data_IF_568266393994
#
_entry.id   IF_568266393994
#
_cell.length_a   1.000
_cell.length_b   1.000
_cell.length_c   1.000
_cell.angle_alpha   90.00
_cell.angle_beta   90.00
_cell.angle_gamma   90.00
#
_symmetry.space_group_name_H-M   'P 1'
#
loop_
_entity.id
_entity.type
_entity.pdbx_description
1 polymer ?
#
# COMPACT_ATOMS: atom_id res chain seq x y z
N UNK A 1 14.06 -3.28 -35.98
CA UNK A 1 13.25 -3.45 -34.59
C UNK A 1 13.25 -4.66 -33.83
N UNK A 2 13.69 -3.92 -32.41
CA UNK A 2 13.97 -5.16 -31.55
C UNK A 2 12.57 -5.95 -31.01
N UNK A 3 12.35 -7.02 -30.95
CA UNK A 3 10.98 -8.20 -30.58
C UNK A 3 11.56 -8.83 -28.88
N UNK A 4 10.22 -8.47 -28.58
CA UNK A 4 10.67 -8.85 -27.39
C UNK A 4 10.50 -10.30 -27.00
N UNK A 5 11.67 -10.76 -25.82
CA UNK A 5 12.62 -11.35 -25.43
C UNK A 5 11.55 -12.56 -24.47
N UNK A 6 10.68 -13.48 -25.63
CA UNK A 6 9.88 -14.41 -24.75
C UNK A 6 10.32 -15.71 -24.93
N UNK A 7 10.45 -16.32 -23.79
CA UNK A 7 10.87 -17.82 -23.46
C UNK A 7 10.07 -18.86 -24.11
N UNK A 8 10.67 -19.65 -25.16
CA UNK A 8 9.86 -20.41 -25.85
C UNK A 8 8.67 -21.56 -25.29
N UNK A 9 8.97 -21.18 -24.30
CA UNK A 9 7.26 -22.16 -22.66
C UNK A 9 6.74 -21.29 -22.20
N UNK A 10 7.07 -20.02 -22.75
CA UNK A 10 5.94 -19.37 -21.87
C UNK A 10 4.94 -19.23 -22.89
N UNK A 11 3.36 -19.00 -22.32
CA UNK A 11 2.42 -19.16 -23.01
C UNK A 11 1.29 -17.96 -22.78
N UNK A 12 2.15 -16.92 -24.29
CA UNK A 12 1.22 -15.94 -24.50
C UNK A 12 0.48 -15.86 -25.23
N UNK A 13 -1.18 -15.43 -24.41
CA UNK A 13 -2.62 -15.58 -25.16
C UNK A 13 -2.39 -14.32 -26.47
N UNK A 14 -3.43 -14.48 -28.02
CA UNK A 14 -3.25 -14.03 -28.78
C UNK A 14 -4.32 -12.06 -28.21
N UNK A 15 -3.77 -11.93 -28.31
CA UNK A 15 -4.36 -10.08 -27.93
C UNK A 15 -3.56 -9.42 -26.88
N UNK A 16 -2.46 -10.09 -26.43
CA UNK A 16 -1.40 -9.73 -25.47
C UNK A 16 -0.77 -8.08 -26.14
N UNK A 17 -0.81 -7.79 -25.44
CA UNK A 17 0.15 -6.20 -25.74
C UNK A 17 1.46 -6.16 -25.07
N UNK A 18 2.68 -6.56 -25.58
CA UNK A 18 4.22 -6.64 -24.90
C UNK A 18 4.91 -5.73 -25.98
N UNK A 19 5.52 -4.71 -25.32
CA UNK A 19 6.51 -3.64 -25.72
C UNK A 19 7.63 -4.44 -26.92
N UNK A 20 8.49 -4.03 -26.84
CA UNK A 20 9.20 -4.64 -27.70
C UNK A 20 10.50 -5.23 -27.13
N UNK A 21 10.86 -4.46 -25.78
CA UNK A 21 11.71 -4.61 -24.98
C UNK A 21 11.57 -4.73 -23.40
N UNK A 22 10.30 -5.68 -23.59
CA UNK A 22 9.80 -6.42 -22.69
C UNK A 22 10.62 -7.79 -22.64
N UNK A 23 10.21 -8.78 -21.35
CA UNK A 23 11.11 -10.06 -21.54
C UNK A 23 10.09 -10.97 -20.27
N UNK A 24 9.68 -11.71 -21.27
CA UNK A 24 8.91 -13.21 -20.31
C UNK A 24 9.45 -14.35 -20.16
N UNK A 25 9.76 -15.20 -19.24
CA UNK A 25 10.07 -15.81 -18.30
C UNK A 25 9.95 -16.98 -19.10
N UNK A 26 10.29 -18.47 -18.84
CA UNK A 26 10.36 -20.00 -18.67
C UNK A 26 8.88 -20.12 -18.17
N UNK A 27 7.94 -20.56 -19.15
CA UNK A 27 6.67 -21.34 -18.72
C UNK A 27 5.79 -19.75 -17.86
N UNK A 28 5.92 -18.90 -17.68
CA UNK A 28 5.48 -17.95 -17.67
C UNK A 28 3.98 -17.86 -18.16
N UNK A 29 2.83 -17.18 -18.19
CA UNK A 29 1.21 -17.38 -18.59
C UNK A 29 1.01 -15.52 -18.94
N UNK A 30 0.47 -15.22 -19.70
CA UNK A 30 0.03 -13.86 -20.25
C UNK A 30 -1.19 -13.65 -20.95
N UNK A 31 -2.03 -13.35 -20.33
CA UNK A 31 -3.54 -13.67 -20.83
C UNK A 31 -3.57 -12.60 -21.87
N UNK A 32 -4.48 -12.52 -22.64
CA UNK A 32 -5.25 -11.57 -24.06
C UNK A 32 -4.88 -10.22 -24.10
N UNK A 33 -5.80 -9.41 -22.62
CA UNK A 33 -6.15 -8.54 -22.27
C UNK A 33 -5.21 -7.91 -21.12
N UNK A 34 -3.79 -8.29 -21.07
CA UNK A 34 -2.53 -7.78 -20.54
C UNK A 34 -1.81 -6.95 -21.54
N UNK A 35 -1.54 -5.90 -21.04
CA UNK A 35 -0.34 -4.81 -21.73
C UNK A 35 0.93 -4.61 -20.92
N UNK A 36 1.73 -5.07 -21.34
CA UNK A 36 3.20 -5.16 -21.09
C UNK A 36 4.31 -3.61 -21.31
N UNK A 37 4.23 -3.30 -20.56
CA UNK A 37 5.13 -1.71 -20.68
C UNK A 37 6.88 -1.43 -21.30
N UNK A 38 7.61 -0.67 -21.48
CA UNK A 38 8.87 -0.95 -21.88
C UNK A 38 9.72 -1.53 -20.53
N UNK A 39 10.71 -2.13 -20.87
CA UNK A 39 11.22 -2.94 -20.04
C UNK A 39 11.07 -3.80 -18.96
N UNK A 40 9.61 -4.28 -19.04
CA UNK A 40 8.61 -4.97 -17.68
C UNK A 40 9.33 -6.20 -17.97
N UNK A 41 9.73 -6.68 -17.13
CA UNK A 41 10.36 -8.37 -16.41
C UNK A 41 9.11 -9.34 -15.99
N UNK A 42 8.93 -10.00 -16.41
CA UNK A 42 7.91 -11.55 -16.31
C UNK A 42 8.56 -12.66 -15.96
N UNK A 43 8.79 -13.03 -14.33
CA UNK A 43 9.84 -13.85 -14.40
C UNK A 43 9.36 -15.64 -14.26
N UNK A 44 9.76 -16.44 -14.19
CA UNK A 44 9.70 -17.59 -14.24
C UNK A 44 8.45 -18.28 -13.83
N UNK A 45 7.04 -19.02 -14.40
CA UNK A 45 5.67 -19.55 -14.05
C UNK A 45 4.64 -18.07 -13.44
N UNK A 46 5.10 -17.08 -13.58
CA UNK A 46 4.74 -16.35 -13.48
C UNK A 46 3.03 -15.94 -14.00
N UNK A 47 2.07 -15.51 -13.09
CA UNK A 47 0.64 -15.74 -14.08
C UNK A 47 0.03 -13.91 -14.12
N UNK A 48 -0.26 -13.72 -15.50
CA UNK A 48 -0.71 -11.97 -15.76
C UNK A 48 -1.95 -12.89 -16.36
N UNK A 49 -3.30 -12.15 -16.32
CA UNK A 49 -4.32 -12.39 -16.47
C UNK A 49 -5.21 -11.29 -16.02
N UNK A 50 -6.16 -11.15 -17.10
CA UNK A 50 -7.66 -10.46 -16.47
C UNK A 50 -7.02 -9.08 -17.46
N UNK A 51 -7.80 -7.65 -17.37
CA UNK A 51 -6.96 -6.49 -18.00
C UNK A 51 -6.08 -6.29 -16.78
N UNK A 52 -4.79 -6.26 -17.20
CA UNK A 52 -3.52 -5.79 -16.43
C UNK A 52 -3.05 -5.48 -17.34
N UNK A 53 -2.46 -3.72 -16.64
CA UNK A 53 -1.92 -2.80 -17.09
C UNK A 53 -0.41 -2.83 -16.28
N UNK A 54 0.85 -3.34 -16.63
CA UNK A 54 1.99 -3.39 -16.14
C UNK A 54 2.55 -1.81 -17.38
N UNK A 55 3.20 -0.66 -16.14
CA UNK A 55 3.86 0.30 -16.70
C UNK A 55 5.48 -0.28 -17.16
N UNK A 56 6.18 0.70 -17.40
CA UNK A 56 8.01 0.50 -17.93
C UNK A 56 8.40 0.30 -16.70
N UNK A 57 9.40 -0.82 -16.87
CA UNK A 57 10.29 -1.13 -15.66
C UNK A 57 9.78 -2.01 -14.56
N UNK A 58 8.18 -2.21 -14.65
CA UNK A 58 7.62 -3.54 -13.89
C UNK A 58 8.44 -4.92 -13.56
N UNK A 59 8.96 -5.14 -12.58
CA UNK A 59 9.47 -6.76 -12.49
C UNK A 59 8.17 -7.71 -11.87
N UNK A 60 7.66 -8.29 -12.46
CA UNK A 60 6.92 -9.47 -11.82
C UNK A 60 8.05 -10.71 -11.45
N UNK A 61 8.35 -11.15 -10.24
CA UNK A 61 9.26 -12.31 -9.80
C UNK A 61 8.47 -13.52 -10.37
N UNK A 62 9.09 -14.63 -9.92
CA UNK A 62 8.74 -15.59 -9.93
C UNK A 62 7.24 -15.92 -9.34
N UNK A 63 6.26 -17.23 -10.09
CA UNK A 63 5.31 -17.51 -9.21
C UNK A 63 4.61 -16.12 -8.40
N UNK A 64 4.96 -14.84 -9.03
CA UNK A 64 3.75 -13.99 -8.63
C UNK A 64 2.38 -14.43 -9.60
N UNK A 65 1.06 -13.98 -9.06
CA UNK A 65 -0.04 -14.14 -9.96
C UNK A 65 -0.85 -12.51 -9.90
N UNK A 66 -0.47 -11.95 -10.92
CA UNK A 66 -1.38 -10.49 -10.89
C UNK A 66 -2.40 -10.54 -12.15
N UNK A 67 -3.44 -10.05 -11.77
CA UNK A 67 -4.71 -9.66 -12.37
C UNK A 67 -5.83 -10.54 -12.33
N UNK A 68 -5.65 -11.99 -11.36
CA UNK A 68 -6.60 -12.68 -11.32
C UNK A 68 -7.89 -12.45 -10.58
N UNK A 69 -8.93 -13.04 -10.73
CA UNK A 69 -10.05 -13.02 -10.03
C UNK A 69 -10.41 -12.31 -8.93
N UNK A 70 -11.07 -11.14 -8.23
CA UNK A 70 -10.95 -11.00 -6.77
C UNK A 70 -11.71 -12.23 -6.01
N UNK A 71 -11.26 -12.42 -4.85
CA UNK A 71 -11.56 -13.39 -3.74
C UNK A 71 -12.94 -12.71 -3.23
N UNK A 72 -13.99 -12.17 -3.48
CA UNK A 72 -14.96 -12.34 -3.62
C UNK A 72 -16.68 -13.01 -4.29
N UNK A 73 -16.67 -13.60 -3.55
CA UNK A 73 -18.08 -14.33 -3.81
C UNK A 73 -19.45 -13.43 -4.43
N UNK A 74 -19.67 -12.79 -4.59
CA UNK A 74 -19.96 -11.61 -5.41
C UNK A 74 -19.53 -11.33 -6.95
N UNK A 75 -18.29 -11.29 -6.69
CA UNK A 75 -18.11 -11.71 -8.49
C UNK A 75 -18.38 -12.28 -9.48
N UNK A 76 -19.27 -11.92 -10.44
CA UNK A 76 -19.37 -12.83 -11.35
C UNK A 76 -18.50 -12.95 -12.81
N UNK A 77 -17.15 -12.19 -12.98
CA UNK A 77 -16.61 -12.08 -14.34
C UNK A 77 -16.78 -10.93 -14.84
N UNK A 78 -17.15 -9.57 -13.98
CA UNK A 78 -17.27 -8.79 -14.97
C UNK A 78 -15.77 -7.82 -15.14
N UNK A 79 -16.10 -7.36 -15.83
CA UNK A 79 -14.22 -6.32 -17.05
C UNK A 79 -13.70 -5.19 -15.65
N UNK A 80 -13.30 -5.66 -14.60
CA UNK A 80 -12.54 -5.14 -13.80
C UNK A 80 -10.87 -5.11 -13.74
N UNK A 81 -10.13 -4.92 -13.64
CA UNK A 81 -9.00 -4.33 -14.08
C UNK A 81 -7.91 -4.07 -12.42
N UNK A 82 -6.10 -4.21 -13.15
CA UNK A 82 -4.91 -3.74 -12.39
C UNK A 82 -4.45 -3.20 -13.18
N UNK A 83 -3.66 -2.19 -12.06
CA UNK A 83 -2.66 -0.97 -13.16
C UNK A 83 -1.41 -1.23 -11.88
N UNK A 84 -0.11 -1.10 -12.61
CA UNK A 84 0.98 -1.09 -11.98
C UNK A 84 1.93 0.01 -12.59
N UNK A 85 1.76 1.14 -11.50
CA UNK A 85 2.92 2.04 -12.05
C UNK A 85 4.50 1.76 -12.08
N UNK A 86 5.07 2.45 -12.78
CA UNK A 86 6.41 2.15 -13.30
C UNK A 86 7.37 1.97 -12.12
N UNK A 87 8.47 0.90 -12.75
CA UNK A 87 9.82 0.25 -11.47
C UNK A 87 9.19 -0.80 -10.52
N UNK A 88 8.35 -0.79 -10.24
CA UNK A 88 7.34 -1.14 -9.31
C UNK A 88 7.56 -2.73 -8.80
N UNK A 89 8.12 -3.61 -8.02
CA UNK A 89 8.27 -4.96 -7.91
C UNK A 89 7.73 -5.93 -7.46
N UNK A 90 6.85 -6.74 -7.98
CA UNK A 90 6.29 -7.73 -7.61
C UNK A 90 7.32 -8.89 -6.49
N UNK A 91 7.56 -9.19 -5.75
CA UNK A 91 8.34 -10.61 -5.59
C UNK A 91 7.45 -11.68 -5.42
N UNK A 92 8.69 -12.46 -5.52
CA UNK A 92 8.19 -14.42 -5.72
C UNK A 92 6.72 -14.27 -4.54
N UNK A 93 5.76 -15.61 -5.72
CA UNK A 93 4.51 -15.63 -4.97
C UNK A 93 3.72 -14.62 -4.34
N UNK A 94 4.10 -13.09 -4.43
CA UNK A 94 2.78 -12.27 -3.89
C UNK A 94 1.81 -12.58 -5.35
N UNK A 95 0.25 -12.46 -4.39
CA UNK A 95 -0.29 -11.96 -5.17
C UNK A 95 -1.17 -10.30 -5.65
N UNK A 96 -1.89 -9.98 -6.54
CA UNK A 96 -2.58 -8.75 -7.12
C UNK A 96 -4.22 -9.12 -7.69
N UNK A 97 -4.99 -9.01 -7.21
CA UNK A 97 -6.22 -9.38 -7.44
C UNK A 97 -7.13 -7.73 -8.09
N UNK A 98 -7.62 -8.19 -9.52
CA UNK A 98 -8.49 -7.25 -10.09
C UNK A 98 -9.65 -6.54 -8.92
N UNK A 99 -10.61 -5.56 -9.63
CA UNK A 99 -11.18 -4.92 -8.57
C UNK A 99 -12.33 -5.68 -8.56
N UNK A 100 -13.56 -5.28 -8.20
CA UNK A 100 -14.70 -5.67 -7.83
C UNK A 100 -15.55 -4.68 -8.42
N UNK A 101 -16.54 -4.59 -9.04
CA UNK A 101 -18.33 -3.87 -9.05
C UNK A 101 -18.36 -3.49 -8.26
N UNK A 102 -18.13 -3.90 -6.80
CA UNK A 102 -18.84 -2.78 -5.60
C UNK A 102 -17.79 -1.66 -5.36
N UNK A 103 -16.70 -2.21 -5.76
CA UNK A 103 -15.45 -0.80 -5.72
C UNK A 103 -15.77 -0.03 -6.79
N UNK A 104 -14.34 0.22 -7.57
CA UNK A 104 -14.06 1.24 -8.63
C UNK A 104 -13.77 0.44 -10.09
N UNK A 105 -13.55 -1.06 -9.71
CA UNK A 105 -13.51 -1.92 -10.62
C UNK A 105 -12.37 -1.90 -10.25
N UNK A 106 -11.42 -1.21 -9.93
CA UNK A 106 -9.60 -1.24 -10.38
C UNK A 106 -8.47 -1.58 -8.95
N UNK A 107 -7.84 -2.03 -8.80
CA UNK A 107 -6.68 -2.51 -8.30
C UNK A 107 -5.66 -1.17 -8.63
N UNK A 108 -4.93 -0.56 -8.15
CA UNK A 108 -3.89 0.35 -8.00
C UNK A 108 -2.59 0.19 -7.71
N UNK A 109 -1.51 0.23 -7.70
CA UNK A 109 -0.40 0.02 -7.08
C UNK A 109 0.60 1.00 -8.04
N UNK A 110 1.05 2.13 -7.33
CA UNK A 110 1.61 3.24 -7.76
C UNK A 110 3.13 2.60 -8.53
N UNK A 111 4.39 3.64 -8.24
CA UNK A 111 5.29 3.88 -8.67
C UNK A 111 6.38 3.07 -7.85
N UNK A 112 7.33 2.72 -7.72
CA UNK A 112 8.26 2.42 -7.01
C UNK A 112 8.24 2.01 -5.82
N UNK A 113 7.10 0.78 -5.82
CA UNK A 113 6.85 0.11 -4.60
C UNK A 113 7.16 -1.44 -5.08
N UNK A 114 7.66 -2.08 -3.56
CA UNK A 114 7.89 -3.01 -3.33
C UNK A 114 6.82 -4.10 -2.65
N UNK A 115 6.57 -4.99 -3.39
CA UNK A 115 5.82 -6.18 -3.02
C UNK A 115 6.00 -7.33 -2.76
N UNK A 116 6.79 -7.57 -1.84
CA UNK A 116 7.61 -8.57 -1.10
C UNK A 116 7.04 -10.04 -1.25
N UNK A 117 7.81 -10.87 -0.58
CA UNK A 117 7.74 -12.31 -0.94
C UNK A 117 6.17 -12.74 -0.29
N UNK A 118 5.55 -13.69 -1.16
CA UNK A 118 3.93 -14.06 -0.21
C UNK A 118 2.66 -12.75 0.26
N UNK A 119 3.13 -11.84 -0.39
CA UNK A 119 2.56 -10.39 -0.21
C UNK A 119 1.04 -10.57 -0.94
N UNK A 120 -0.09 -10.38 -0.29
CA UNK A 120 -1.11 -10.82 -0.98
C UNK A 120 -1.85 -8.93 -1.02
N UNK A 121 -1.97 -8.44 -2.40
CA UNK A 121 -3.02 -7.20 -2.52
C UNK A 121 -4.57 -7.56 -3.62
N UNK A 122 -5.53 -7.96 -2.01
CA UNK A 122 -7.15 -7.65 -2.32
C UNK A 122 -7.41 -7.07 -3.48
N UNK A 123 -8.66 -7.05 -3.85
CA UNK A 123 -9.33 -6.14 -5.22
C UNK A 123 -9.35 -4.74 -4.35
N UNK A 124 -9.85 -3.94 -5.25
CA UNK A 124 -9.98 -2.03 -5.31
C UNK A 124 -8.76 -1.52 -4.06
N UNK A 125 -7.76 -2.17 -3.89
CA UNK A 125 -6.80 -1.75 -3.24
C UNK A 125 -6.17 -0.61 -3.74
N UNK A 126 -5.64 0.61 -3.07
CA UNK A 126 -5.05 1.62 -4.03
C UNK A 126 -3.76 1.67 -3.41
N UNK A 127 -2.85 1.81 -3.76
CA UNK A 127 -1.50 1.70 -3.12
C UNK A 127 -0.87 2.67 -3.71
N UNK A 128 -0.25 4.13 -2.95
CA UNK A 128 0.23 4.98 -3.66
C UNK A 128 1.92 4.57 -4.03
N UNK A 129 2.89 6.08 -4.58
CA UNK A 129 4.30 5.00 -4.61
C UNK A 129 5.35 5.12 -3.74
N UNK A 130 5.88 4.82 -3.97
CA UNK A 130 6.78 3.66 -2.93
C UNK A 130 6.80 3.19 -1.36
N UNK A 131 5.25 2.34 -1.84
CA UNK A 131 5.24 1.83 -0.77
C UNK A 131 5.90 0.11 -0.74
N UNK A 132 5.98 0.06 0.71
CA UNK A 132 6.77 -1.06 0.93
C UNK A 132 6.08 -2.00 2.02
N UNK A 133 5.41 -3.22 1.02
CA UNK A 133 4.65 -4.51 1.75
C UNK A 133 5.62 -5.47 2.00
N UNK A 134 6.42 -5.77 2.97
CA UNK A 134 7.10 -6.51 3.67
C UNK A 134 6.59 -8.24 3.63
N UNK A 135 7.27 -9.56 3.68
CA UNK A 135 6.81 -10.56 3.09
C UNK A 135 5.51 -11.33 3.82
N UNK A 136 4.63 -11.76 4.01
CA UNK A 136 3.22 -12.19 4.21
C UNK A 136 2.57 -10.86 4.63
N UNK A 137 2.56 -10.17 4.26
CA UNK A 137 1.25 -8.94 4.43
C UNK A 137 0.10 -9.25 3.86
N UNK A 138 -1.00 -9.11 4.43
CA UNK A 138 -2.24 -9.52 3.63
C UNK A 138 -2.94 -7.97 3.56
N UNK A 139 -3.52 -7.11 2.34
CA UNK A 139 -4.48 -6.44 2.31
C UNK A 139 -6.12 -7.03 1.96
N UNK A 140 -6.47 -6.53 2.72
CA UNK A 140 -8.04 -7.23 2.69
C UNK A 140 -8.71 -6.05 1.43
N UNK A 141 -9.37 -6.03 1.01
CA UNK A 141 -10.25 -5.54 0.05
C UNK A 141 -10.91 -4.16 0.31
N UNK A 142 -10.30 -3.06 -0.96
CA UNK A 142 -10.42 -1.69 -0.61
C UNK A 142 -9.34 -1.00 0.53
N UNK A 143 -8.34 -1.38 0.42
CA UNK A 143 -7.59 -0.99 1.67
C UNK A 143 -7.03 0.17 0.49
N UNK A 144 -6.39 1.26 1.26
CA UNK A 144 -5.72 2.62 0.83
C UNK A 144 -4.42 2.72 1.58
N UNK A 145 -3.41 2.93 1.02
CA UNK A 145 -1.95 3.17 1.57
C UNK A 145 -1.44 4.26 0.83
N UNK A 146 -1.60 5.16 1.99
CA UNK A 146 -0.37 7.01 1.21
C UNK A 146 0.86 6.29 0.58
N UNK A 147 1.76 7.68 -0.06
CA UNK A 147 2.55 7.46 -0.15
C UNK A 147 3.59 6.91 0.55
N UNK A 148 4.88 5.94 0.19
CA UNK A 148 6.31 5.78 1.37
C UNK A 148 5.75 5.44 2.59
N UNK A 149 5.00 4.95 2.77
CA UNK A 149 4.16 3.53 3.85
C UNK A 149 5.38 2.41 3.66
N UNK A 150 5.23 2.23 4.61
CA UNK A 150 6.31 0.90 5.17
C UNK A 150 4.91 -0.11 5.77
N UNK A 151 5.04 -1.66 5.27
CA UNK A 151 4.06 -2.58 6.65
C UNK A 151 5.24 -3.61 6.87
N UNK A 152 5.04 -4.03 7.71
CA UNK A 152 6.18 -4.64 8.52
C UNK A 152 5.64 -6.05 7.89
N UNK A 153 6.26 -7.55 7.95
CA UNK A 153 6.08 -9.10 7.41
C UNK A 153 4.73 -9.45 8.71
N UNK A 154 3.80 -9.92 8.02
CA UNK A 154 2.83 -10.98 8.84
C UNK A 154 1.71 -10.13 9.37
N UNK A 155 1.67 -8.93 8.83
CA UNK A 155 0.60 -8.29 9.12
C UNK A 155 0.01 -8.13 8.33
N UNK A 156 -1.89 -8.33 8.88
CA UNK A 156 -3.04 -8.31 8.29
C UNK A 156 -3.58 -6.76 8.49
N UNK A 157 -4.39 -6.16 7.14
CA UNK A 157 -4.92 -5.12 6.99
C UNK A 157 -6.48 -5.23 6.82
N UNK A 158 -7.28 -4.96 7.48
CA UNK A 158 -8.90 -5.39 7.34
C UNK A 158 -8.97 -4.13 5.87
N UNK A 159 -9.80 -4.96 5.20
CA UNK A 159 -11.07 -4.40 4.08
C UNK A 159 -11.33 -2.58 4.65
N UNK A 160 -11.31 -1.99 3.62
CA UNK A 160 -11.76 -0.74 3.88
C UNK A 160 -10.59 0.67 5.27
N UNK A 161 -9.97 -0.22 5.47
CA UNK A 161 -8.90 0.43 6.36
C UNK A 161 -7.87 1.86 5.06
N UNK A 162 -7.79 2.94 5.64
CA UNK A 162 -6.91 3.69 5.60
C UNK A 162 -5.37 3.80 6.15
N UNK A 163 -4.53 3.87 5.29
CA UNK A 163 -3.23 4.12 6.28
C UNK A 163 -2.72 5.83 5.50
N UNK A 164 -2.36 6.56 6.59
CA UNK A 164 -2.10 7.76 5.58
C UNK A 164 -0.14 7.71 5.01
N UNK A 165 0.32 8.48 4.45
CA UNK A 165 1.21 8.36 3.88
C UNK A 165 2.18 8.66 4.79
N UNK A 166 3.54 7.76 4.68
CA UNK A 166 4.81 7.64 5.60
C UNK A 166 4.33 7.45 6.84
N UNK A 167 2.96 6.53 7.20
CA UNK A 167 3.09 5.65 8.11
C UNK A 167 3.79 4.47 8.24
N UNK A 168 4.30 4.20 9.76
CA UNK A 168 4.90 2.41 9.56
C UNK A 168 4.03 1.50 10.65
N UNK A 169 4.05 0.58 9.80
CA UNK A 169 3.37 -0.50 10.61
C UNK A 169 4.09 -1.48 10.99
N UNK A 170 4.12 -2.03 12.50
CA UNK A 170 5.29 -2.97 12.74
C UNK A 170 4.98 -4.34 12.38
N UNK A 171 5.48 -5.02 12.21
CA UNK A 171 5.32 -6.71 11.83
C UNK A 171 4.66 -7.34 12.79
N UNK A 172 4.01 -8.55 11.79
CA UNK A 172 2.66 -9.05 12.44
C UNK A 172 1.38 -8.42 13.60
N UNK A 173 1.14 -7.46 13.16
CA UNK A 173 0.26 -6.65 13.28
C UNK A 173 -1.02 -6.52 12.83
N UNK A 174 -2.13 -6.56 13.11
CA UNK A 174 -3.62 -6.77 12.81
C UNK A 174 -4.13 -5.11 12.75
N UNK A 175 -4.28 -4.44 11.89
CA UNK A 175 -4.68 -3.41 11.60
C UNK A 175 -5.85 -2.86 11.21
N UNK A 176 -7.03 -3.26 11.78
CA UNK A 176 -8.46 -3.08 11.80
C UNK A 176 -8.90 -1.37 11.77
N UNK A 177 -7.97 -0.50 11.67
CA UNK A 177 -8.82 0.70 11.86
C UNK A 177 -7.77 1.86 11.48
N UNK A 178 -7.53 3.00 10.63
CA UNK A 178 -7.08 4.05 9.83
C UNK A 178 -6.10 4.69 10.91
N UNK A 179 -4.85 4.71 9.87
CA UNK A 179 -3.57 5.18 10.73
C UNK A 179 -3.46 6.67 9.77
N UNK A 180 -3.05 7.39 10.87
CA UNK A 180 -2.87 8.89 10.71
C UNK A 180 -1.51 8.98 9.49
N UNK A 181 -1.58 10.00 8.75
CA UNK A 181 -0.30 10.22 8.12
C UNK A 181 0.87 10.27 9.31
N UNK A 182 1.98 10.17 9.00
CA UNK A 182 3.20 10.14 10.01
C UNK A 182 2.91 9.15 11.01
N UNK A 183 2.39 8.06 11.28
CA UNK A 183 2.17 7.70 12.27
C UNK A 183 2.48 6.05 12.28
N UNK A 184 2.97 5.38 13.46
CA UNK A 184 3.49 4.65 13.52
C UNK A 184 2.59 3.63 14.71
N UNK A 185 2.15 2.68 14.19
CA UNK A 185 1.67 1.59 14.92
C UNK A 185 1.81 -0.02 15.10
N UNK A 186 1.21 -0.76 16.01
CA UNK A 186 2.37 -2.38 15.66
C UNK A 186 0.65 -3.11 16.70
N UNK A 187 1.24 -4.46 17.32
CA UNK A 187 0.57 -5.25 17.76
C UNK A 187 -1.18 -5.97 17.14
N UNK A 188 -1.39 -6.90 17.67
CA UNK A 188 -2.35 -7.72 17.28
C UNK A 188 -3.27 -7.20 17.93
N UNK A 189 -4.46 -6.58 17.07
CA UNK A 189 -5.44 -5.66 16.97
C UNK A 189 -4.67 -4.37 17.92
N UNK A 190 -3.78 -3.66 16.23
CA UNK A 190 -2.97 -2.33 16.36
C UNK A 190 -3.53 -1.47 16.82
N UNK A 191 -2.25 -0.61 17.94
CA UNK A 191 -2.51 0.80 18.39
C UNK A 191 -1.74 1.81 18.04
N UNK A 192 -1.94 2.90 17.78
CA UNK A 192 -0.64 4.01 17.55
C UNK A 192 -0.03 3.78 19.07
N UNK A 193 1.29 3.81 18.81
CA UNK A 193 1.84 4.02 19.60
C UNK A 193 3.25 5.00 19.34
N UNK A 194 3.18 5.96 18.32
CA UNK A 194 3.71 7.37 18.03
C UNK A 194 3.65 7.96 16.38
N UNK A 195 4.89 8.41 16.59
CA UNK A 195 4.89 9.40 15.12
C UNK A 195 6.51 8.23 14.18
N UNK A 196 6.06 8.34 13.39
CA UNK A 196 7.51 7.82 12.36
C UNK A 196 8.51 8.86 12.37
N UNK A 197 9.13 8.65 13.62
CA UNK A 197 10.47 9.93 13.47
C UNK A 197 11.50 9.62 12.50
N UNK A 198 11.79 8.47 12.87
CA UNK A 198 13.33 7.93 12.32
C UNK A 198 13.18 8.34 10.95
N UNK A 199 11.65 7.29 9.88
CA UNK A 199 11.53 8.08 8.91
C UNK A 199 11.29 9.55 8.22
N UNK A 200 10.44 10.38 9.16
CA UNK A 200 10.63 11.83 8.86
C UNK A 200 12.03 12.04 8.96
N UNK A 201 12.82 11.53 9.79
CA UNK A 201 14.41 12.89 10.02
C UNK A 201 15.16 11.67 8.81
N UNK A 202 15.05 10.71 8.56
CA UNK A 202 15.89 10.24 7.03
C UNK A 202 15.66 11.36 5.85
N UNK A 203 13.83 11.24 5.75
CA UNK A 203 13.64 12.00 4.48
C UNK A 203 13.93 13.17 4.45
N UNK A 204 14.72 14.29 5.76
CA UNK A 204 15.23 15.40 5.46
C UNK A 204 14.04 16.48 6.40
N UNK A 205 12.87 15.73 7.45
CA UNK A 205 11.86 16.58 8.03
C UNK A 205 12.51 17.67 8.90
N UNK A 206 12.77 18.98 8.80
CA UNK A 206 13.29 20.19 9.67
C UNK A 206 12.78 19.73 10.96
N UNK A 207 13.61 20.04 12.35
CA UNK A 207 13.05 20.29 13.66
C UNK A 207 11.91 20.85 13.89
N UNK A 208 11.37 21.73 13.22
CA UNK A 208 10.56 22.75 13.55
C UNK A 208 9.04 21.57 13.40
N UNK A 209 9.23 21.03 11.75
CA UNK A 209 7.92 20.31 11.35
C UNK A 209 7.78 19.08 12.34
N UNK A 210 9.09 18.52 12.88
CA UNK A 210 8.94 17.35 13.37
C UNK A 210 8.24 18.01 14.98
N UNK A 211 8.87 18.88 15.49
CA UNK A 211 8.33 19.38 16.86
C UNK A 211 6.72 19.89 16.47
N UNK A 212 6.46 20.56 15.41
CA UNK A 212 5.15 20.69 15.07
C UNK A 212 3.92 19.35 15.35
N UNK A 213 4.13 18.19 14.59
CA UNK A 213 3.86 16.90 14.62
C UNK A 213 3.81 16.24 15.84
N UNK A 214 4.68 16.52 16.39
CA UNK A 214 4.68 16.18 18.37
C UNK A 214 3.86 16.37 19.05
N UNK A 215 3.72 18.43 18.57
CA UNK A 215 2.38 18.49 19.42
C UNK A 215 1.42 18.46 18.79
N UNK A 216 1.31 18.57 17.68
CA UNK A 216 -0.36 17.85 17.15
C UNK A 216 -0.71 15.99 18.17
N UNK A 217 -0.12 15.45 17.31
CA UNK A 217 0.21 14.07 17.97
C UNK A 217 -0.42 14.03 19.43
N UNK A 218 0.02 14.63 20.70
CA UNK A 218 -0.21 15.06 21.72
C UNK A 218 -1.21 15.00 21.98
N UNK A 219 -1.86 16.74 21.70
CA UNK A 219 -3.27 17.57 21.25
C UNK A 219 -4.57 16.20 21.17
N UNK A 220 -3.98 15.89 19.66
CA UNK A 220 -4.97 14.94 19.47
C UNK A 220 -5.81 13.58 20.12
N UNK A 221 -4.31 12.77 20.40
CA UNK A 221 -4.39 11.39 20.81
C UNK A 221 -4.30 11.04 22.54
N UNK A 222 -3.50 12.41 22.93
CA UNK A 222 -3.01 12.37 24.65
C UNK A 222 -3.77 13.21 25.37
N UNK A 223 -4.48 14.14 24.77
CA UNK A 223 -5.20 15.79 25.09
C UNK A 223 -6.44 15.26 26.19
N UNK A 224 -6.65 16.18 27.20
CA UNK A 224 -8.04 15.90 27.85
C UNK A 224 -9.31 16.47 26.45
N UNK A 225 -10.26 16.47 27.03
CA UNK A 225 -11.83 16.88 26.67
C UNK A 225 -12.53 15.90 25.13
N UNK A 226 -13.00 16.15 24.49
CA UNK A 226 -13.80 15.22 23.51
C UNK A 226 -12.49 15.57 22.30
N UNK A 227 -12.44 13.97 21.28
CA UNK A 227 -12.11 14.62 20.55
C UNK A 227 -12.14 15.41 19.68
N UNK A 228 -13.43 15.93 19.06
CA UNK A 228 -13.26 17.05 18.39
C UNK A 228 -13.35 18.35 18.80
N UNK A 229 -13.26 18.69 19.93
CA UNK A 229 -12.66 19.73 20.72
C UNK A 229 -10.64 19.56 20.91
N UNK A 230 -10.43 18.22 20.99
CA UNK A 230 -8.89 18.32 20.65
C UNK A 230 -8.60 18.93 19.07
N UNK A 231 -9.44 18.19 18.14
CA UNK A 231 -9.08 18.22 17.04
C UNK A 231 -9.30 19.90 16.67
N UNK A 232 -10.56 20.49 16.72
CA UNK A 232 -10.70 22.08 16.85
C UNK A 232 -8.92 22.65 17.51
N UNK A 233 -8.63 22.28 18.52
CA UNK A 233 -7.86 22.77 19.39
C UNK A 233 -6.32 23.19 18.47
N UNK A 234 -6.06 21.68 18.18
CA UNK A 234 -4.57 21.24 17.52
C UNK A 234 -4.75 22.29 15.74
N UNK A 235 -5.93 22.44 15.52
CA UNK A 235 -6.22 23.05 14.39
C UNK A 235 -6.00 24.61 13.87
N UNK A 236 -6.44 25.09 15.03
CA UNK A 236 -6.28 26.17 16.15
C UNK A 236 -4.86 26.56 16.02
N UNK A 237 -4.29 26.16 16.61
CA UNK A 237 -2.60 25.77 17.25
C UNK A 237 -1.37 25.60 16.61
N UNK A 238 -2.06 25.19 15.29
CA UNK A 238 -0.95 24.06 14.59
C UNK A 238 -1.55 23.98 13.34
N UNK A 239 -2.52 24.00 12.76
CA UNK A 239 -3.18 23.75 11.34
C UNK A 239 -2.74 24.32 9.88
N UNK A 240 -1.70 25.58 10.54
CA UNK A 240 -0.81 26.42 9.33
C UNK A 240 0.51 25.51 8.85
N UNK A 241 0.80 24.41 9.83
CA UNK A 241 1.75 23.68 9.59
C UNK A 241 1.62 22.34 8.55
N UNK A 242 2.20 22.30 7.17
CA UNK A 242 1.29 21.52 6.28
C UNK A 242 1.04 20.24 6.47
N UNK A 243 2.43 19.56 7.64
CA UNK A 243 2.22 18.14 8.07
C UNK A 243 0.95 18.02 8.63
N UNK A 244 0.76 18.97 9.82
CA UNK A 244 -0.46 18.85 10.85
C UNK A 244 -1.93 19.18 9.91
N UNK A 245 -1.98 20.15 9.10
CA UNK A 245 -2.84 20.27 8.14
C UNK A 245 -3.45 18.69 7.30
N UNK A 246 -2.37 18.30 6.65
CA UNK A 246 -2.89 16.91 6.01
C UNK A 246 -3.00 15.82 7.19
N UNK A 247 -2.69 15.55 8.62
CA UNK A 247 -3.31 14.72 9.49
C UNK A 247 -4.88 15.13 9.66
N UNK A 248 -5.12 16.31 9.60
CA UNK A 248 -6.25 17.22 10.26
C UNK A 248 -7.13 16.36 8.48
N UNK A 249 -6.81 17.07 7.79
CA UNK A 249 -7.75 16.75 6.31
C UNK A 249 -8.03 14.66 6.27
N UNK A 250 -6.65 14.20 7.09
CA UNK A 250 -7.33 12.64 6.79
C UNK A 250 -7.96 12.14 8.03
N UNK A 251 -8.34 13.14 8.82
CA UNK A 251 -9.35 13.13 9.91
C UNK A 251 -10.54 13.12 10.04
N UNK A 252 -10.73 14.51 9.00
CA UNK A 252 -12.11 14.72 8.20
C UNK A 252 -12.79 13.94 7.49
N UNK A 253 -11.69 13.51 6.53
CA UNK A 253 -12.31 12.91 5.16
C UNK A 253 -12.89 11.40 5.84
N UNK A 254 -14.07 10.75 5.32
CA UNK A 254 -14.88 9.81 5.25
C UNK A 254 -14.25 8.70 5.37
N UNK A 255 -14.62 8.13 6.39
CA UNK A 255 -13.51 6.72 7.38
C UNK A 255 -15.00 5.44 7.30
N UNK A 256 -14.83 4.37 7.11
CA UNK A 256 -15.60 3.04 6.70
C UNK A 256 -14.90 2.59 8.09
N UNK A 257 -14.30 2.49 8.50
CA UNK A 257 -12.92 1.82 10.10
C UNK A 257 -13.16 2.54 11.27
N UNK A 258 -13.03 3.87 10.49
CA UNK A 258 -12.73 5.00 12.08
C UNK A 258 -11.44 4.92 12.24
N UNK A 259 -10.54 6.18 12.96
CA UNK A 259 -9.81 6.61 13.42
C UNK A 259 -8.89 5.17 14.31
N UNK A 260 -7.61 5.07 14.49
CA UNK A 260 -6.59 4.20 15.19
C UNK A 260 -6.92 5.18 16.30
N UNK A 261 -6.47 4.20 17.50
CA UNK A 261 -6.62 5.16 19.12
C UNK A 261 -5.42 4.72 19.50
N UNK A 262 -4.90 5.75 20.63
CA UNK A 262 -3.45 5.86 20.78
C UNK A 262 -3.87 4.54 21.61
N UNK A 263 -2.29 3.36 21.54
CA UNK A 263 -1.80 2.43 22.64
C UNK A 263 -1.96 3.34 24.38
N UNK A 264 -1.85 2.37 25.44
CA UNK A 264 -1.54 3.09 26.85
C UNK A 264 0.52 3.09 26.36
N UNK A 265 0.80 4.67 26.63
CA UNK A 265 1.83 4.58 26.57
C UNK A 265 2.35 3.93 27.68
N UNK A 266 3.28 2.74 27.70
CA UNK A 266 4.12 2.11 28.76
C UNK A 266 5.92 2.58 28.68
N UNK A 267 6.00 3.16 29.60
CA UNK A 267 6.90 4.10 29.71
C UNK A 267 8.64 3.37 29.22
N UNK A 268 8.66 2.28 28.50
CA UNK A 268 9.79 1.74 28.03
C UNK A 268 9.87 1.80 26.71
N UNK A 269 9.11 2.82 25.91
CA UNK A 269 9.36 3.64 24.56
C UNK A 269 10.35 4.55 24.25
N UNK A 270 10.14 5.26 25.21
CA UNK A 270 11.33 5.98 25.11
C UNK A 270 12.74 6.03 25.16
N UNK A 271 13.27 5.37 25.52
CA UNK A 271 14.31 4.66 26.14
C UNK A 271 15.41 4.28 24.16
N UNK A 272 14.73 3.55 23.83
CA UNK A 272 15.02 3.47 22.56
C UNK A 272 14.99 3.80 21.12
N UNK A 273 14.78 5.72 21.45
CA UNK A 273 14.38 6.43 20.29
C UNK A 273 15.41 7.53 20.60
N UNK A 274 16.26 7.59 21.98
CA UNK A 274 17.24 8.55 21.82
C UNK A 274 18.48 8.55 21.60
#
# INVERSE_FOLDING_TARGET
MSVANIHPTAIVAEGAAIAASATIGPYATVGAQVVLGEGVQVGAHAVLDGITHLAEGVQILPFASVGLPPQDLKYKGEPTRVEIGPRTIVREHATVHRGSVGGEGLTRIGADCLIMCVAHVGHDCVLEDRVILANNVMLGGHVYIGDTVFVGGGTAVHQSVRIGRQAVIGGMSGVERDVIPFGSCMGNRARLIGLNLLGLKRRGFGREAINALRAAYRGLFLGRGTFDARVALVAQDHGNQPQVAEILAFIEASSRRGLMRAGRQTHESEAEAA
#
